data_IF_104018940628
#
_entry.id   IF_104018940628
#
_cell.length_a   1.000
_cell.length_b   1.000
_cell.length_c   1.000
_cell.angle_alpha   90.00
_cell.angle_beta   90.00
_cell.angle_gamma   90.00
#
_symmetry.space_group_name_H-M   'P 1'
#
loop_
_entity.id
_entity.type
_entity.pdbx_description
1 polymer ?
#
# COMPACT_ATOMS: atom_id res chain seq x y z
N UNK A 1 -15.46 64.21 40.31
CA UNK A 1 -14.24 63.01 41.39
C UNK A 1 -14.39 61.52 40.94
N UNK A 2 -15.83 61.10 40.85
CA UNK A 2 -16.47 59.10 40.47
C UNK A 2 -15.78 58.89 39.33
N UNK A 3 -14.96 59.75 38.32
CA UNK A 3 -15.09 58.52 37.15
C UNK A 3 -13.62 58.33 37.14
N UNK A 4 -12.50 59.01 37.54
CA UNK A 4 -11.29 59.00 37.41
C UNK A 4 -10.45 57.93 38.72
N UNK A 5 -11.44 57.24 39.82
CA UNK A 5 -10.89 56.53 40.35
C UNK A 5 -11.21 55.09 39.91
N UNK A 6 -12.72 55.01 39.05
CA UNK A 6 -12.79 53.65 38.19
C UNK A 6 -11.88 53.70 37.06
N UNK A 7 -11.25 54.68 36.56
CA UNK A 7 -10.45 54.40 35.05
C UNK A 7 -8.74 53.75 35.84
N UNK A 8 -8.80 54.36 37.60
CA UNK A 8 -7.35 53.90 38.21
C UNK A 8 -7.15 52.14 38.51
N UNK A 9 -8.54 52.25 38.98
CA UNK A 9 -9.13 50.39 39.17
C UNK A 9 -9.03 49.53 38.22
N UNK A 10 -9.60 49.81 36.88
CA UNK A 10 -9.52 49.62 35.51
C UNK A 10 -8.00 48.76 35.22
N UNK A 11 -6.98 49.89 35.17
CA UNK A 11 -5.29 49.94 34.63
C UNK A 11 -4.76 49.30 35.60
N UNK A 12 -5.27 48.99 37.04
CA UNK A 12 -4.40 48.13 38.13
C UNK A 12 -4.88 46.72 37.80
N UNK A 13 -6.36 46.08 37.65
CA UNK A 13 -6.77 45.13 37.53
C UNK A 13 -6.61 44.38 35.99
N UNK A 14 -6.01 45.36 35.10
CA UNK A 14 -5.15 44.57 33.59
C UNK A 14 -3.98 44.16 34.01
N UNK A 15 -3.50 44.80 34.84
CA UNK A 15 -1.86 44.83 35.19
C UNK A 15 -1.99 43.72 36.33
N UNK A 16 -2.62 43.38 37.15
CA UNK A 16 -2.81 42.02 37.88
C UNK A 16 -2.92 40.93 36.98
N UNK A 17 -4.16 41.14 36.20
CA UNK A 17 -4.52 39.77 35.27
C UNK A 17 -3.31 39.38 34.42
N UNK A 18 -2.57 40.74 33.90
CA UNK A 18 -1.10 40.30 33.14
C UNK A 18 0.15 39.61 33.55
N UNK A 19 0.08 40.11 35.03
CA UNK A 19 1.07 39.46 35.75
C UNK A 19 1.00 37.84 35.90
N UNK A 20 -0.11 37.36 36.69
CA UNK A 20 -0.71 35.64 36.30
C UNK A 20 -0.72 35.39 35.26
N UNK A 21 -0.85 35.59 34.26
CA UNK A 21 -0.48 35.27 32.64
C UNK A 21 0.57 34.53 32.54
N UNK A 22 1.84 35.68 32.47
CA UNK A 22 3.18 35.59 32.47
C UNK A 22 4.04 33.94 33.36
N UNK A 23 3.20 34.23 34.62
CA UNK A 23 3.80 33.18 35.84
C UNK A 23 3.30 31.50 35.27
N UNK A 24 2.29 31.20 34.47
CA UNK A 24 1.49 30.22 34.08
C UNK A 24 2.42 29.64 32.69
N UNK A 25 2.80 30.62 32.27
CA UNK A 25 3.74 30.10 30.85
C UNK A 25 5.24 29.41 31.06
N UNK A 26 5.71 29.29 31.85
CA UNK A 26 7.10 29.33 32.55
C UNK A 26 6.36 27.73 32.88
N UNK A 27 5.49 26.95 33.40
CA UNK A 27 5.41 25.63 33.48
C UNK A 27 4.57 24.54 32.34
N UNK A 28 4.86 24.68 30.99
CA UNK A 28 4.04 23.75 30.40
C UNK A 28 5.59 22.87 30.10
N UNK A 29 5.05 21.28 30.26
CA UNK A 29 6.36 20.66 30.05
C UNK A 29 6.48 20.74 28.25
N UNK A 30 7.88 20.56 27.72
CA UNK A 30 8.29 20.66 26.32
C UNK A 30 6.67 20.00 25.87
N UNK A 31 6.18 20.89 24.70
CA UNK A 31 4.99 20.77 23.84
C UNK A 31 5.81 19.49 23.11
N UNK A 32 4.88 18.16 23.38
CA UNK A 32 5.57 17.38 22.33
C UNK A 32 5.41 17.76 20.65
N UNK A 33 6.76 17.73 20.40
CA UNK A 33 6.86 18.23 18.96
C UNK A 33 6.05 17.31 17.77
N UNK A 34 4.62 18.06 17.76
CA UNK A 34 3.66 17.44 16.85
C UNK A 34 4.20 16.77 15.48
N UNK A 35 4.60 15.29 15.24
CA UNK A 35 5.33 15.38 14.18
C UNK A 35 4.22 15.78 12.69
N UNK A 36 4.78 16.71 12.52
CA UNK A 36 3.80 17.35 11.21
C UNK A 36 3.94 15.68 10.30
N UNK A 37 2.15 15.56 10.50
CA UNK A 37 1.85 13.96 9.73
C UNK A 37 1.95 15.09 8.10
N UNK A 38 2.81 14.58 7.49
CA UNK A 38 2.79 14.82 6.02
C UNK A 38 2.15 14.24 5.12
N UNK A 39 1.23 15.44 4.04
CA UNK A 39 0.41 15.13 3.22
C UNK A 39 0.53 14.66 2.22
N UNK A 40 1.09 13.55 1.95
CA UNK A 40 1.37 13.15 0.76
C UNK A 40 2.47 11.59 0.81
N UNK A 41 1.98 10.30 0.21
CA UNK A 41 2.54 9.13 0.24
C UNK A 41 3.87 9.21 -0.42
N UNK A 42 4.67 9.97 -0.22
CA UNK A 42 5.86 9.77 -0.41
C UNK A 42 6.31 8.21 0.69
N UNK A 43 7.61 7.83 0.39
CA UNK A 43 8.01 6.28 1.22
C UNK A 43 8.73 7.34 2.44
N UNK A 44 7.94 7.18 3.82
CA UNK A 44 8.50 7.32 4.77
C UNK A 44 10.36 7.92 4.91
N UNK A 45 10.25 9.18 4.69
CA UNK A 45 12.22 9.33 4.88
C UNK A 45 12.72 7.95 5.56
N UNK A 46 13.52 7.72 5.58
CA UNK A 46 14.07 6.45 6.19
C UNK A 46 14.00 6.32 8.20
N UNK A 47 12.98 5.64 8.30
CA UNK A 47 12.66 5.42 10.19
C UNK A 47 13.77 5.50 10.46
N UNK A 48 14.35 6.80 11.03
CA UNK A 48 15.90 7.02 12.26
C UNK A 48 16.13 5.66 12.99
N UNK A 49 16.12 4.86 12.74
CA UNK A 49 16.30 3.97 13.66
C UNK A 49 18.02 3.65 13.49
N UNK A 50 18.31 3.86 14.91
CA UNK A 50 19.53 3.55 14.99
C UNK A 50 19.72 1.62 15.12
N UNK A 51 20.12 1.67 13.87
CA UNK A 51 20.53 0.23 13.12
C UNK A 51 21.96 0.08 13.42
N UNK A 52 22.05 -1.17 14.44
CA UNK A 52 23.72 -2.12 14.88
C UNK A 52 24.85 -1.88 13.71
N UNK A 53 24.32 -2.06 12.53
CA UNK A 53 25.18 -2.16 11.23
C UNK A 53 25.53 -1.26 10.63
N UNK A 54 27.10 -0.90 10.51
CA UNK A 54 27.40 0.24 9.45
C UNK A 54 27.60 0.26 7.90
N UNK A 55 26.33 -0.23 7.40
CA UNK A 55 25.85 -0.36 5.85
C UNK A 55 24.82 -0.05 5.51
N UNK A 56 23.47 -0.07 6.74
CA UNK A 56 22.11 0.09 6.17
C UNK A 56 21.68 1.77 5.53
N UNK A 57 22.59 2.55 6.06
CA UNK A 57 22.51 4.24 5.48
C UNK A 57 22.50 4.03 4.18
N UNK A 58 23.70 3.34 3.55
CA UNK A 58 24.21 3.36 1.63
C UNK A 58 23.31 2.51 1.21
N UNK A 59 22.75 1.55 1.86
CA UNK A 59 22.15 0.57 1.21
C UNK A 59 20.64 1.12 1.07
N UNK A 60 20.29 2.17 1.96
CA UNK A 60 18.64 2.68 1.78
C UNK A 60 18.71 3.75 1.36
N UNK A 61 19.69 4.60 0.76
CA UNK A 61 20.52 5.39 -0.65
C UNK A 61 20.07 5.03 -1.65
N UNK A 62 21.09 3.74 -1.93
CA UNK A 62 21.54 3.04 -3.25
C UNK A 62 19.95 2.82 -3.81
N UNK A 63 18.94 2.04 -3.04
CA UNK A 63 17.93 1.54 -3.24
C UNK A 63 16.58 2.68 -3.44
N UNK A 64 16.93 4.27 -3.40
CA UNK A 64 16.43 5.23 -3.37
C UNK A 64 16.45 5.90 -4.03
N UNK A 65 17.12 5.55 -5.08
CA UNK A 65 17.85 6.28 -6.72
C UNK A 65 17.01 5.76 -7.55
N UNK A 66 16.82 6.96 -8.51
CA UNK A 66 15.61 7.18 -9.47
C UNK A 66 15.72 5.85 -10.55
N UNK A 67 17.20 5.50 -10.97
CA UNK A 67 17.72 4.29 -12.11
C UNK A 67 17.64 3.63 -11.37
N UNK A 68 17.74 2.92 -9.88
CA UNK A 68 17.15 1.63 -9.49
C UNK A 68 16.10 1.55 -9.35
N UNK A 69 15.15 2.29 -9.23
CA UNK A 69 14.47 1.99 -9.27
C UNK A 69 13.09 1.89 -10.63
N UNK A 70 13.66 2.58 -11.55
CA UNK A 70 13.28 2.75 -13.13
C UNK A 70 14.11 1.02 -13.49
N UNK A 71 15.12 0.82 -13.31
CA UNK A 71 15.67 -0.41 -13.43
C UNK A 71 14.45 -1.81 -12.91
N UNK A 72 14.37 -1.94 -12.12
CA UNK A 72 13.66 -2.27 -11.05
C UNK A 72 11.93 -2.55 -11.61
N UNK A 73 11.09 -1.17 -11.74
CA UNK A 73 10.17 -1.06 -12.87
C UNK A 73 10.09 -1.89 -13.90
N UNK A 74 11.35 -1.64 -14.83
CA UNK A 74 11.52 -2.36 -16.23
C UNK A 74 11.58 -3.40 -16.41
N UNK A 75 12.61 -4.44 -15.13
CA UNK A 75 12.44 -5.66 -14.95
C UNK A 75 10.93 -6.24 -14.23
N UNK A 76 10.17 -5.73 -14.05
CA UNK A 76 8.49 -6.18 -13.81
C UNK A 76 7.80 -6.03 -14.76
N UNK A 77 8.17 -4.69 -15.54
CA UNK A 77 7.47 -5.11 -16.93
C UNK A 77 7.87 -5.91 -17.92
N UNK A 78 8.97 -5.93 -18.09
CA UNK A 78 9.67 -6.99 -18.64
C UNK A 78 9.57 -8.48 -18.59
N UNK A 79 9.32 -8.90 -17.25
CA UNK A 79 8.81 -9.79 -17.02
C UNK A 79 7.20 -10.08 -17.56
N UNK A 80 6.47 -9.21 -16.85
CA UNK A 80 5.12 -9.29 -17.50
C UNK A 80 4.85 -9.64 -18.71
N UNK A 81 5.49 -8.86 -19.65
CA UNK A 81 5.49 -9.47 -21.13
C UNK A 81 5.92 -10.26 -21.23
N UNK A 82 7.09 -10.82 -21.09
CA UNK A 82 7.48 -12.23 -20.80
C UNK A 82 6.28 -13.34 -20.67
N UNK A 83 5.47 -13.22 -19.35
CA UNK A 83 4.17 -14.11 -19.17
C UNK A 83 3.31 -14.18 -20.22
N UNK A 84 2.81 -12.89 -20.91
CA UNK A 84 1.99 -12.54 -21.69
C UNK A 84 2.41 -13.10 -23.11
N UNK A 85 3.51 -13.19 -23.58
CA UNK A 85 3.88 -13.87 -24.78
C UNK A 85 4.11 -15.26 -24.36
N UNK A 86 4.76 -15.83 -23.61
CA UNK A 86 4.34 -17.10 -22.63
C UNK A 86 2.65 -17.48 -23.09
N UNK A 87 2.08 -17.41 -22.82
CA UNK A 87 0.92 -17.84 -23.18
C UNK A 87 0.16 -17.00 -24.34
N UNK A 88 0.27 -16.23 -25.18
CA UNK A 88 -0.01 -16.09 -26.24
C UNK A 88 0.55 -17.35 -26.93
N UNK A 89 2.18 -17.42 -27.16
CA UNK A 89 2.51 -18.44 -28.15
C UNK A 89 2.14 -19.63 -27.63
N UNK A 90 2.45 -20.33 -26.25
CA UNK A 90 2.54 -21.68 -25.79
C UNK A 90 1.70 -21.50 -24.49
N UNK A 91 0.40 -21.24 -24.73
CA UNK A 91 -0.64 -21.57 -23.67
C UNK A 91 -1.11 -23.10 -22.62
N UNK A 92 -0.10 -24.12 -23.37
CA UNK A 92 -0.40 -25.63 -22.56
C UNK A 92 1.32 -25.49 -22.08
N UNK A 93 2.11 -24.97 -22.00
CA UNK A 93 3.80 -24.91 -22.03
C UNK A 93 4.32 -26.34 -22.30
N UNK A 94 3.93 -26.61 -23.74
CA UNK A 94 4.53 -28.01 -23.91
C UNK A 94 6.26 -27.79 -25.08
N UNK A 95 5.47 -26.78 -25.82
CA UNK A 95 6.29 -26.08 -27.25
C UNK A 95 7.55 -25.61 -26.46
N UNK A 96 7.91 -24.72 -26.11
CA UNK A 96 9.19 -24.08 -25.17
C UNK A 96 9.61 -24.51 -23.80
N UNK A 97 9.85 -24.87 -23.01
CA UNK A 97 9.10 -25.74 -21.64
C UNK A 97 10.50 -24.80 -20.59
N UNK A 98 11.52 -25.22 -21.35
CA UNK A 98 13.10 -24.85 -21.31
C UNK A 98 13.20 -23.64 -21.21
N UNK A 99 13.09 -22.65 -22.11
CA UNK A 99 13.32 -21.63 -22.73
C UNK A 99 12.07 -20.40 -21.81
N UNK A 100 11.15 -20.74 -21.54
CA UNK A 100 10.26 -19.76 -20.37
C UNK A 100 9.96 -20.30 -18.76
N UNK A 101 10.97 -21.12 -18.92
CA UNK A 101 11.29 -22.02 -17.61
C UNK A 101 12.85 -21.05 -17.11
N UNK A 102 13.39 -21.13 -17.94
CA UNK A 102 14.46 -20.44 -17.47
C UNK A 102 14.83 -18.72 -17.29
N UNK A 103 13.43 -18.27 -18.41
CA UNK A 103 13.15 -16.39 -18.17
C UNK A 103 12.92 -16.27 -16.92
N UNK A 104 11.50 -17.35 -16.52
CA UNK A 104 11.08 -17.22 -15.13
C UNK A 104 11.60 -17.35 -14.22
N UNK A 105 12.88 -18.38 -14.27
CA UNK A 105 13.87 -18.31 -13.28
C UNK A 105 14.63 -16.97 -13.28
N UNK A 106 14.95 -16.64 -14.13
CA UNK A 106 16.17 -15.82 -13.96
C UNK A 106 14.94 -14.71 -13.40
N UNK A 107 14.09 -14.24 -13.85
CA UNK A 107 13.15 -12.94 -13.15
C UNK A 107 13.05 -13.17 -11.79
N UNK A 108 12.98 -14.52 -11.45
CA UNK A 108 12.91 -14.93 -10.13
C UNK A 108 13.90 -14.61 -8.92
N UNK A 109 14.93 -14.58 -9.45
CA UNK A 109 16.41 -14.80 -9.03
C UNK A 109 16.68 -13.08 -8.89
N UNK A 110 16.36 -12.55 -9.51
CA UNK A 110 16.90 -10.88 -9.78
C UNK A 110 15.84 -10.38 -8.82
N UNK A 111 14.49 -10.81 -8.69
CA UNK A 111 13.67 -10.27 -7.78
C UNK A 111 13.68 -10.51 -6.14
N UNK A 112 14.45 -12.28 -6.15
CA UNK A 112 14.21 -12.37 -4.76
C UNK A 112 15.88 -11.70 -4.46
N UNK A 113 16.74 -11.25 -5.12
CA UNK A 113 18.04 -10.65 -4.72
C UNK A 113 17.81 -9.11 -4.35
N UNK A 114 16.80 -8.64 -5.16
CA UNK A 114 16.27 -7.13 -4.67
C UNK A 114 15.02 -7.01 -3.86
N UNK A 115 14.91 -8.03 -3.04
CA UNK A 115 13.57 -8.46 -2.18
C UNK A 115 14.73 -8.70 -0.46
N UNK A 116 15.07 -8.96 -0.70
CA UNK A 116 16.58 -9.21 0.30
C UNK A 116 17.55 -8.41 0.55
N UNK A 117 18.19 -7.82 -0.76
CA UNK A 117 18.21 -5.88 -0.01
C UNK A 117 17.40 -5.04 0.22
N UNK A 118 16.31 -5.13 0.32
CA UNK A 118 15.53 -4.36 0.68
C UNK A 118 14.93 -4.25 1.73
N UNK A 119 15.05 -5.97 2.25
CA UNK A 119 14.46 -6.04 3.75
C UNK A 119 16.15 -6.59 4.26
N UNK A 120 17.10 -5.97 3.77
CA UNK A 120 18.29 -5.92 4.73
C UNK A 120 18.34 -3.76 5.14
N UNK A 121 18.05 -3.34 3.75
CA UNK A 121 18.03 -1.31 4.24
C UNK A 121 16.65 -1.49 5.60
N UNK A 122 15.83 -1.99 5.22
CA UNK A 122 14.69 -2.04 6.27
C UNK A 122 14.49 -2.99 6.88
N UNK A 123 14.92 -2.67 8.46
CA UNK A 123 15.08 -3.48 9.23
C UNK A 123 13.56 -4.60 10.06
N UNK A 124 13.72 -5.17 10.10
CA UNK A 124 12.54 -6.60 10.12
C UNK A 124 11.11 -6.02 10.45
N UNK A 125 11.30 -5.61 11.40
CA UNK A 125 9.89 -4.83 12.15
C UNK A 125 9.13 -3.59 11.23
N UNK A 126 10.04 -2.93 10.70
CA UNK A 126 9.53 -1.88 9.91
C UNK A 126 9.02 -2.57 8.34
N UNK A 127 10.00 -3.71 7.80
CA UNK A 127 9.67 -3.91 6.14
C UNK A 127 8.25 -4.61 6.76
N UNK A 128 8.05 -6.07 7.67
CA UNK A 128 6.54 -6.50 7.70
C UNK A 128 5.30 -5.38 8.55
N UNK A 129 5.29 -3.88 8.60
CA UNK A 129 4.38 -3.07 8.75
C UNK A 129 3.66 -2.49 7.68
N UNK A 130 4.30 -2.84 6.50
CA UNK A 130 3.78 -2.34 5.19
C UNK A 130 3.18 -3.47 4.79
N UNK A 131 1.93 -3.17 4.40
CA UNK A 131 1.37 -4.59 3.46
C UNK A 131 2.29 -4.69 1.84
N UNK A 132 2.40 -3.44 0.99
CA UNK A 132 3.41 -3.61 0.35
C UNK A 132 4.03 -4.59 -0.09
N UNK A 133 4.83 -4.63 1.07
CA UNK A 133 6.39 -5.46 1.42
C UNK A 133 5.79 -6.66 1.72
N UNK A 134 4.94 -7.05 2.56
CA UNK A 134 4.41 -8.32 2.56
C UNK A 134 3.70 -8.73 1.28
N UNK A 135 3.17 -8.35 0.38
CA UNK A 135 2.57 -8.63 -0.49
C UNK A 135 3.84 -8.89 -1.87
N UNK A 136 4.54 -8.56 -1.38
CA UNK A 136 5.72 -8.44 -2.14
C UNK A 136 7.00 -9.58 -2.00
N UNK A 137 6.75 -10.01 -0.54
CA UNK A 137 7.54 -11.20 -0.41
C UNK A 137 6.41 -12.79 -0.31
N UNK A 138 5.59 -12.53 -0.20
CA UNK A 138 4.49 -13.21 -0.13
C UNK A 138 4.71 -14.09 -1.67
N UNK A 139 4.65 -13.17 -2.86
CA UNK A 139 4.58 -13.35 -4.22
C UNK A 139 5.80 -13.80 -4.53
N UNK A 140 7.06 -13.21 -4.28
CA UNK A 140 8.81 -13.80 -3.80
C UNK A 140 8.70 -15.35 -3.41
N UNK A 141 8.27 -15.66 -2.50
CA UNK A 141 7.99 -17.40 -1.76
C UNK A 141 7.78 -18.14 -2.72
N UNK A 142 6.31 -17.56 -3.10
CA UNK A 142 5.31 -18.55 -3.94
C UNK A 142 6.03 -19.01 -5.12
N UNK A 143 6.83 -18.17 -5.63
CA UNK A 143 7.83 -18.20 -6.97
C UNK A 143 8.90 -18.72 -6.44
N UNK A 144 9.58 -18.86 -5.52
CA UNK A 144 11.01 -19.96 -5.06
C UNK A 144 9.99 -21.56 -4.84
N UNK A 145 8.65 -21.73 -4.04
CA UNK A 145 8.45 -22.44 -4.04
C UNK A 145 8.06 -23.23 -5.18
N UNK A 146 7.41 -22.78 -6.18
CA UNK A 146 7.30 -23.39 -7.90
C UNK A 146 8.66 -23.93 -8.36
N UNK A 147 9.81 -23.12 -8.05
CA UNK A 147 10.79 -23.31 -8.88
C UNK A 147 11.60 -24.43 -8.05
N UNK A 148 11.51 -24.77 -6.60
CA UNK A 148 12.14 -25.91 -6.00
C UNK A 148 11.43 -27.14 -6.34
N UNK A 149 10.56 -27.29 -7.31
CA UNK A 149 9.16 -28.28 -7.51
C UNK A 149 8.56 -28.75 -6.46
N UNK A 150 8.08 -27.98 -5.04
CA UNK A 150 7.79 -28.57 -3.98
C UNK A 150 6.44 -29.21 -4.25
N UNK A 151 6.13 -30.39 -3.73
CA UNK A 151 4.84 -30.88 -4.54
C UNK A 151 3.85 -30.33 -3.14
N UNK A 152 2.73 -28.94 -3.79
CA UNK A 152 2.14 -28.43 -3.35
C UNK A 152 0.60 -28.91 -3.41
N UNK A 153 -0.06 -29.37 -2.40
CA UNK A 153 -1.78 -29.91 -2.68
C UNK A 153 -2.53 -28.98 -3.21
N UNK A 154 -3.35 -29.42 -4.35
CA UNK A 154 -4.54 -28.95 -4.99
C UNK A 154 -4.42 -27.91 -4.66
N UNK A 155 -5.05 -26.61 -3.97
CA UNK A 155 -4.96 -25.40 -4.23
C UNK A 155 -3.87 -24.64 -4.43
N UNK A 156 -2.61 -24.86 -3.77
CA UNK A 156 -1.31 -24.34 -4.08
C UNK A 156 -0.45 -24.53 -5.54
N UNK A 157 -1.37 -25.61 -6.51
CA UNK A 157 -1.18 -25.76 -7.98
C UNK A 157 -1.49 -23.91 -8.53
N UNK A 158 -2.67 -23.68 -8.30
CA UNK A 158 -3.22 -22.18 -8.38
C UNK A 158 -2.11 -21.34 -7.63
N UNK A 159 -1.25 -21.13 -6.70
CA UNK A 159 -0.55 -20.24 -6.80
C UNK A 159 0.59 -20.23 -7.91
N UNK A 160 0.86 -21.50 -8.48
CA UNK A 160 1.42 -20.60 -10.23
C UNK A 160 0.97 -19.74 -10.26
N UNK A 161 -0.24 -19.71 -10.44
CA UNK A 161 -0.85 -18.66 -11.62
C UNK A 161 -0.98 -17.06 -10.75
N UNK A 162 -0.33 -17.14 -9.37
CA UNK A 162 -0.01 -16.02 -8.34
C UNK A 162 1.25 -15.18 -9.31
N UNK A 163 2.12 -15.63 -9.95
CA UNK A 163 3.31 -14.94 -10.45
C UNK A 163 3.09 -14.29 -11.30
N UNK A 164 1.98 -14.42 -12.01
CA UNK A 164 1.22 -12.89 -12.83
C UNK A 164 0.79 -12.12 -11.55
N UNK A 165 0.44 -11.87 -10.90
CA UNK A 165 0.35 -10.80 -9.76
C UNK A 165 1.59 -9.94 -9.19
N UNK A 166 2.60 -10.18 -9.30
CA UNK A 166 3.88 -9.98 -9.51
C UNK A 166 3.88 -8.71 -10.55
N UNK A 167 3.03 -8.33 -11.22
CA UNK A 167 2.76 -7.37 -12.03
C UNK A 167 2.36 -5.61 -11.00
N UNK A 168 1.61 -6.55 -9.96
CA UNK A 168 1.23 -5.65 -9.06
C UNK A 168 2.12 -4.67 -8.16
N UNK A 169 3.25 -5.16 -8.21
CA UNK A 169 4.59 -4.71 -8.17
C UNK A 169 4.80 -3.41 -8.61
N UNK A 170 4.28 -3.16 -9.98
CA UNK A 170 4.58 -1.80 -10.77
C UNK A 170 3.53 -0.69 -9.72
N UNK A 171 2.23 -1.11 -8.91
CA UNK A 171 1.55 -0.26 -7.91
C UNK A 171 2.36 0.81 -7.17
N UNK A 172 3.04 -0.27 -6.11
CA UNK A 172 4.08 0.31 -5.01
C UNK A 172 5.24 1.02 -5.68
N UNK A 173 5.62 0.99 -7.22
CA UNK A 173 6.71 1.33 -7.42
C UNK A 173 6.48 2.44 -8.06
N UNK A 174 5.56 2.85 -8.83
CA UNK A 174 4.83 4.02 -9.81
C UNK A 174 4.03 4.88 -8.91
N UNK A 175 4.34 5.44 -8.34
CA UNK A 175 4.05 6.98 -7.32
C UNK A 175 2.26 7.24 -7.66
N UNK A 176 2.28 7.47 -9.20
CA UNK A 176 1.26 7.77 -9.50
C UNK A 176 0.15 6.46 -9.48
N UNK A 177 0.66 4.85 -9.80
CA UNK A 177 -0.37 4.28 -9.85
C UNK A 177 -0.66 4.01 -8.26
N UNK A 178 0.19 4.10 -7.15
CA UNK A 178 -0.09 4.10 -5.87
C UNK A 178 -1.11 4.87 -5.25
N UNK A 179 -1.29 6.02 -5.91
CA UNK A 179 -1.83 7.20 -5.10
C UNK A 179 -3.38 7.09 -6.60
N UNK A 180 -3.38 6.50 -7.32
CA UNK A 180 -4.84 6.03 -7.59
C UNK A 180 -5.21 4.91 -7.04
N UNK A 181 -4.87 3.63 -6.52
CA UNK A 181 -5.10 2.74 -5.73
C UNK A 181 -5.37 3.32 -4.38
N UNK A 182 -4.50 3.89 -3.63
CA UNK A 182 -5.22 4.33 -2.51
C UNK A 182 -5.84 5.13 -2.75
N UNK A 183 -6.46 6.00 -3.55
CA UNK A 183 -7.78 6.58 -3.91
C UNK A 183 -8.85 5.86 -4.47
N UNK A 184 -8.86 4.88 -5.01
CA UNK A 184 -9.75 3.83 -4.94
C UNK A 184 -10.48 3.59 -3.58
N UNK A 185 -9.22 2.38 -2.69
CA UNK A 185 -9.37 2.13 -2.01
C UNK A 185 -10.30 2.68 -0.86
N UNK A 186 -9.57 4.12 -0.62
CA UNK A 186 -10.83 4.86 0.06
C UNK A 186 -11.99 5.23 -0.28
N UNK A 187 -12.16 5.30 -2.11
CA UNK A 187 -13.65 5.13 -1.98
C UNK A 187 -14.77 3.95 -2.06
N UNK A 188 -13.64 2.85 -1.62
CA UNK A 188 -14.85 1.06 -1.39
C UNK A 188 -15.61 1.42 -0.12
N UNK A 189 -15.59 2.24 1.00
CA UNK A 189 -16.60 1.71 1.84
C UNK A 189 -17.64 2.85 1.51
N UNK A 190 -17.66 3.82 0.89
CA UNK A 190 -19.01 4.38 0.11
C UNK A 190 -19.39 3.69 -0.64
N UNK A 191 -18.85 3.16 -1.52
CA UNK A 191 -19.36 2.55 -3.06
C UNK A 191 -19.97 0.85 -2.01
N UNK A 192 -19.76 0.64 -1.18
CA UNK A 192 -20.18 -0.77 -0.47
C UNK A 192 -21.32 -0.26 -0.18
N UNK A 193 -21.71 1.12 0.58
CA UNK A 193 -22.69 1.45 0.98
C UNK A 193 -24.19 1.79 -0.15
N UNK A 194 -23.46 2.26 -1.20
CA UNK A 194 -23.77 2.32 -2.26
C UNK A 194 -24.95 1.09 -2.32
N UNK A 195 -23.65 0.41 -2.85
CA UNK A 195 -23.87 -1.07 -3.35
C UNK A 195 -25.28 -1.92 -2.42
N UNK A 196 -25.48 -1.78 -1.26
CA UNK A 196 -26.24 -2.71 -0.30
C UNK A 196 -27.68 -2.05 -0.05
N UNK A 197 -27.72 -0.40 -0.54
CA UNK A 197 -28.90 0.17 -1.23
C UNK A 197 -29.05 -0.64 -2.89
N UNK A 198 -28.55 -0.66 -3.52
CA UNK A 198 -29.21 -0.86 -4.87
C UNK A 198 -29.47 -2.21 -4.55
N UNK A 199 -28.55 -3.41 -3.97
CA UNK A 199 -29.03 -4.56 -3.49
C UNK A 199 -30.33 -4.80 -2.90
N UNK A 200 -30.84 -3.76 -2.27
CA UNK A 200 -32.53 -3.79 -1.56
C UNK A 200 -33.25 -3.75 -2.51
N UNK A 201 -33.33 -2.24 -3.19
CA UNK A 201 -33.77 -1.68 -4.58
C UNK A 201 -34.30 -3.04 -5.59
N UNK A 202 -32.91 -3.61 -6.18
CA UNK A 202 -32.98 -4.60 -7.16
C UNK A 202 -33.87 -6.21 -6.53
N UNK A 203 -33.61 -6.10 -5.53
CA UNK A 203 -34.49 -7.12 -4.41
C UNK A 203 -36.24 -6.81 -4.51
N UNK A 204 -36.34 -5.67 -4.59
CA UNK A 204 -38.05 -5.26 -4.40
C UNK A 204 -38.69 -4.87 -5.95
N UNK A 205 -37.73 -4.92 -6.76
CA UNK A 205 -38.07 -5.09 -8.23
C UNK A 205 -38.37 -6.22 -8.76
N UNK A 206 -37.31 -7.08 -8.12
CA UNK A 206 -37.16 -9.12 -8.63
C UNK A 206 -38.07 -9.39 -7.83
N UNK A 207 -39.01 -9.08 -7.08
CA UNK A 207 -40.21 -9.45 -6.28
C UNK A 207 -41.04 -9.04 -7.20
N UNK A 208 -41.81 -7.90 -7.40
CA UNK A 208 -42.73 -7.46 -8.21
C UNK A 208 -42.74 -8.10 -9.15
N UNK A 209 -41.12 -8.21 -10.15
CA UNK A 209 -41.47 -8.47 -11.53
C UNK A 209 -42.14 -9.76 -11.28
N UNK A 210 -41.55 -11.11 -10.15
CA UNK A 210 -42.54 -12.64 -10.54
C UNK A 210 -43.64 -12.04 -10.16
N UNK A 211 -44.13 -11.57 -8.89
CA UNK A 211 -45.69 -10.73 -9.21
C UNK A 211 -46.38 -10.45 -10.60
N UNK A 212 -46.24 -9.72 -11.32
CA UNK A 212 -46.03 -9.17 -12.46
C UNK A 212 -46.27 -10.14 -13.36
N UNK A 213 -45.13 -11.14 -13.39
CA UNK A 213 -44.88 -11.69 -14.94
C UNK A 213 -45.00 -13.18 -14.69
N UNK A 214 -45.71 -13.68 -13.68
CA UNK A 214 -45.88 -15.04 -13.07
C UNK A 214 -46.84 -15.80 -14.09
N UNK A 215 -47.78 -14.77 -14.33
CA UNK A 215 -48.86 -15.59 -15.36
C UNK A 215 -48.49 -15.45 -16.49
N UNK A 216 -47.81 -14.36 -16.95
CA UNK A 216 -46.89 -14.56 -18.34
C UNK A 216 -46.77 -16.00 -19.11
N UNK A 217 -46.30 -16.39 -18.09
CA UNK A 217 -45.40 -17.42 -18.09
C UNK A 217 -46.12 -18.73 -18.51
N UNK A 218 -47.12 -18.75 -17.85
CA UNK A 218 -48.69 -19.79 -18.13
C UNK A 218 -48.98 -20.32 -19.32
N UNK A 219 -48.67 -18.87 -20.03
CA UNK A 219 -49.33 -19.50 -21.70
C UNK A 219 -50.70 -19.23 -21.90
N UNK A 220 -51.47 -18.60 -20.69
CA UNK A 220 -52.72 -17.89 -21.21
C UNK A 220 -52.72 -16.34 -21.10
#
# INVERSE_FOLDING_TARGET
MVAVGAIINAKKKKKASQASQVGNDVKKPPRKLKLKQSPSGLPSAPVQGSGVWKYQRQAALLYSDMNVQLGVAGLIAGNFVCNVIEKQIDPKGIEYPEAFGGFELFFNIVFTAELALNMYAYWWRTFWSSGWNIFDFVVVFIGLCTTFNVPLPGPFSMLRMMRAFRVFRLFKRVKSLNKLMVSLAKAVPGVVNAFFILLLVMSIYAILAVDFFMDYGEGR
#
